data_IF_653203409335
#
_entry.id   IF_653203409335
#
_cell.length_a   1.000
_cell.length_b   1.000
_cell.length_c   1.000
_cell.angle_alpha   90.00
_cell.angle_beta   90.00
_cell.angle_gamma   90.00
#
_symmetry.space_group_name_H-M   'P 1'
#
loop_
_entity.id
_entity.type
_entity.pdbx_description
1 polymer ?
#
# COMPACT_ATOMS: atom_id res chain seq x y z
N UNK A 1 4.80 -14.21 0.30
CA UNK A 1 4.42 -14.48 -1.09
C UNK A 1 3.08 -13.98 -0.91
N UNK A 2 3.06 -12.88 -1.27
CA UNK A 2 1.40 -12.68 -0.57
C UNK A 2 1.14 -11.57 -1.85
N UNK A 3 0.82 -11.86 -3.34
CA UNK A 3 0.84 -11.10 -4.50
C UNK A 3 -0.66 -10.67 -4.19
N UNK A 4 -0.48 -9.23 -4.32
CA UNK A 4 -2.16 -8.53 -4.38
C UNK A 4 -2.69 -8.55 -6.14
N UNK A 5 -3.71 -9.38 -6.54
CA UNK A 5 -4.14 -9.05 -7.76
C UNK A 5 -3.61 -7.52 -8.20
N UNK A 6 -3.14 -7.68 -9.52
CA UNK A 6 -3.17 -6.18 -10.43
C UNK A 6 -3.93 -5.27 -9.86
N UNK A 7 -3.35 -3.79 -10.41
CA UNK A 7 -4.51 -2.82 -10.16
C UNK A 7 -5.99 -2.78 -11.15
N UNK A 8 -6.67 -2.71 -10.28
CA UNK A 8 -7.98 -2.76 -11.93
C UNK A 8 -8.44 -0.92 -12.35
N UNK A 9 -9.62 -1.37 -13.39
CA UNK A 9 -9.68 0.19 -14.10
C UNK A 9 -8.71 1.37 -14.37
N UNK A 10 -7.49 1.18 -14.99
CA UNK A 10 -6.40 2.19 -15.10
C UNK A 10 -5.81 3.33 -14.00
N UNK A 11 -5.86 2.63 -13.14
CA UNK A 11 -5.15 2.78 -11.73
C UNK A 11 -3.51 2.79 -11.98
N UNK A 12 -2.85 3.74 -12.14
CA UNK A 12 -1.61 3.45 -12.41
C UNK A 12 -0.98 3.45 -10.64
N UNK A 13 0.28 3.61 -10.74
CA UNK A 13 1.44 3.39 -9.29
C UNK A 13 1.48 4.90 -8.94
N UNK A 14 1.55 5.73 -10.08
CA UNK A 14 1.54 7.09 -9.13
C UNK A 14 0.10 7.29 -8.76
N UNK A 15 -1.09 7.06 -9.31
CA UNK A 15 -2.28 7.41 -8.67
C UNK A 15 -2.23 6.76 -7.47
N UNK A 16 -1.64 5.39 -7.10
CA UNK A 16 -1.53 4.54 -5.88
C UNK A 16 -0.41 5.42 -4.79
N UNK A 17 0.22 6.20 -4.92
CA UNK A 17 1.26 6.64 -4.52
C UNK A 17 0.41 8.54 -3.70
N UNK A 18 -0.46 8.22 -4.55
CA UNK A 18 -0.89 10.08 -4.19
C UNK A 18 -2.23 9.32 -3.41
N UNK A 19 -2.24 8.32 -3.20
CA UNK A 19 -3.39 8.02 -2.19
C UNK A 19 -4.34 7.54 -2.89
N UNK A 20 -4.90 8.26 -4.36
CA UNK A 20 -6.28 7.59 -4.78
C UNK A 20 -6.49 6.44 -4.69
N UNK A 21 -7.78 6.28 -4.19
CA UNK A 21 -8.55 4.79 -4.12
C UNK A 21 -9.75 5.21 -4.55
N UNK A 22 -9.80 4.92 -6.15
CA UNK A 22 -11.08 5.07 -6.98
C UNK A 22 -12.18 4.13 -6.61
N UNK A 23 -11.93 2.53 -6.60
CA UNK A 23 -13.11 1.42 -5.69
C UNK A 23 -12.35 0.71 -4.75
N UNK A 24 -12.84 0.30 -3.67
CA UNK A 24 -12.71 -0.71 -2.76
C UNK A 24 -12.81 -1.92 -3.56
N UNK A 25 -11.59 -2.93 -3.28
CA UNK A 25 -11.43 -4.18 -4.08
C UNK A 25 -12.72 -4.97 -2.98
N UNK A 26 -13.42 -4.67 -1.70
CA UNK A 26 -14.24 -5.45 -1.15
C UNK A 26 -15.05 -4.19 -0.38
N UNK A 27 -15.89 -3.88 -0.56
CA UNK A 27 -17.08 -2.68 -0.18
C UNK A 27 -17.19 -3.18 1.36
N UNK A 28 -17.35 -4.56 1.69
CA UNK A 28 -18.03 -4.98 3.27
C UNK A 28 -16.95 -4.66 3.93
N UNK A 29 -15.43 -5.39 3.46
CA UNK A 29 -14.27 -5.49 4.24
C UNK A 29 -14.20 -3.98 4.75
N UNK A 30 -14.26 -2.72 3.60
CA UNK A 30 -13.79 -1.59 3.74
C UNK A 30 -15.05 -0.40 5.08
N UNK A 31 -15.92 -1.65 4.80
CA UNK A 31 -17.29 -0.85 5.97
C UNK A 31 -16.97 -1.34 7.45
N UNK A 32 -15.97 -2.60 7.59
CA UNK A 32 -15.79 -2.82 8.87
C UNK A 32 -14.63 -2.35 9.19
N UNK A 33 -13.51 -1.72 8.58
CA UNK A 33 -12.29 -1.46 8.72
C UNK A 33 -12.51 -0.78 9.65
N UNK A 34 -13.00 0.41 9.28
CA UNK A 34 -12.90 1.85 10.90
C UNK A 34 -13.22 1.09 12.01
N UNK A 35 -14.28 0.24 11.94
CA UNK A 35 -14.60 0.19 13.49
C UNK A 35 -13.57 -0.96 14.57
N UNK A 36 -13.41 -1.98 13.06
CA UNK A 36 -12.23 -3.12 13.82
C UNK A 36 -10.99 -2.97 14.15
N UNK A 37 -10.19 -2.16 12.99
CA UNK A 37 -8.76 -1.25 13.37
C UNK A 37 -8.39 -0.69 14.11
N UNK A 38 -7.16 -1.00 14.41
CA UNK A 38 -6.81 0.20 15.31
C UNK A 38 -6.15 1.42 14.58
N UNK A 39 -6.15 1.63 13.49
CA UNK A 39 -5.82 2.50 12.48
C UNK A 39 -6.86 3.69 11.76
N UNK A 40 -6.67 4.69 11.93
CA UNK A 40 -7.43 5.93 11.42
C UNK A 40 -7.01 5.94 9.90
N UNK A 41 -8.10 6.20 9.23
CA UNK A 41 -8.20 6.88 7.85
C UNK A 41 -7.47 5.74 6.58
N UNK A 42 -8.99 5.31 6.46
CA UNK A 42 -9.08 4.44 5.01
C UNK A 42 -8.02 4.93 4.06
N UNK A 43 -7.02 4.35 3.40
CA UNK A 43 -6.33 5.09 2.02
C UNK A 43 -5.17 5.37 2.35
N UNK A 44 -5.19 6.36 3.68
CA UNK A 44 -3.93 7.33 4.37
C UNK A 44 -2.53 6.54 5.11
N UNK A 45 -2.62 5.42 5.07
CA UNK A 45 -1.94 4.63 5.21
C UNK A 45 -0.76 4.62 4.13
N UNK A 46 -0.99 4.31 2.48
CA UNK A 46 0.32 4.67 1.75
C UNK A 46 0.73 5.72 1.89
N UNK A 47 0.16 7.00 2.01
CA UNK A 47 0.85 8.31 2.35
C UNK A 47 1.66 8.49 3.23
N UNK A 48 0.97 7.68 4.68
CA UNK A 48 2.23 7.67 6.00
C UNK A 48 3.65 7.04 5.25
N UNK A 49 3.41 5.29 4.84
CA UNK A 49 4.35 4.38 4.24
C UNK A 49 5.21 5.24 3.73
N UNK A 50 5.02 5.81 2.59
CA UNK A 50 6.00 6.99 1.44
C UNK A 50 6.41 8.14 2.28
N UNK A 51 6.04 8.86 3.40
CA UNK A 51 6.73 9.43 4.26
C UNK A 51 8.13 9.15 5.34
N UNK A 52 7.74 8.06 5.92
CA UNK A 52 8.17 6.92 6.71
C UNK A 52 9.39 6.21 6.22
N UNK A 53 9.41 5.78 5.06
CA UNK A 53 9.77 4.80 4.80
C UNK A 53 10.37 5.11 2.73
N UNK A 54 11.17 6.23 2.73
CA UNK A 54 11.59 6.66 1.71
C UNK A 54 12.02 5.72 0.20
N UNK A 55 12.30 4.74 1.11
CA UNK A 55 13.14 3.94 0.03
C UNK A 55 11.81 2.24 -0.03
N UNK A 56 10.83 3.10 -0.70
CA UNK A 56 9.65 1.92 -0.74
C UNK A 56 9.28 1.75 -2.56
N UNK A 57 9.16 0.80 -2.66
CA UNK A 57 9.08 0.74 -4.04
C UNK A 57 7.76 -0.36 -4.60
N UNK A 58 7.06 0.33 -5.52
CA UNK A 58 5.74 -0.26 -6.04
C UNK A 58 5.50 -0.73 -7.23
N UNK A 59 5.77 -2.03 -7.63
CA UNK A 59 5.50 -2.33 -9.22
C UNK A 59 3.81 -3.36 -9.29
N UNK A 60 3.35 -2.33 -10.41
CA UNK A 60 1.99 -3.13 -11.09
C UNK A 60 2.76 -4.43 -12.24
N UNK A 61 3.16 -5.33 -12.08
CA UNK A 61 3.05 -6.36 -13.18
C UNK A 61 1.49 -6.87 -13.60
N UNK A 62 1.29 -6.12 -15.14
CA UNK A 62 0.12 -6.15 -15.81
C UNK A 62 0.37 -7.96 -16.32
N UNK A 63 1.41 -8.51 -16.57
CA UNK A 63 2.11 -9.77 -17.40
C UNK A 63 2.03 -11.01 -16.26
N UNK A 64 2.28 -10.46 -15.03
CA UNK A 64 2.30 -11.42 -13.67
C UNK A 64 1.01 -11.18 -13.00
N UNK A 65 0.51 -10.50 -13.67
CA UNK A 65 -1.56 -10.30 -12.57
C UNK A 65 -1.17 -10.05 -11.08
N UNK A 66 0.04 -9.25 -10.80
CA UNK A 66 0.41 -9.09 -9.25
C UNK A 66 0.81 -7.69 -9.32
N UNK A 67 0.29 -6.86 -8.13
CA UNK A 67 0.64 -6.00 -7.46
C UNK A 67 1.93 -5.70 -6.35
N UNK A 68 2.63 -5.65 -6.40
CA UNK A 68 4.05 -5.52 -5.08
C UNK A 68 4.23 -4.63 -4.63
N UNK A 69 4.41 -4.56 -3.37
CA UNK A 69 4.85 -3.83 -3.01
C UNK A 69 6.39 -3.70 -1.86
N UNK A 70 7.75 -3.53 -2.21
CA UNK A 70 9.09 -3.64 -1.58
C UNK A 70 9.06 -2.64 -0.55
N UNK A 71 9.94 -2.65 0.44
CA UNK A 71 10.69 -1.91 1.18
C UNK A 71 12.19 -1.92 1.69
N UNK A 72 12.71 -1.39 1.57
CA UNK A 72 14.17 -1.80 1.53
C UNK A 72 14.97 -1.37 2.68
N UNK A 73 14.75 -2.44 4.06
CA UNK A 73 15.09 -2.11 5.45
C UNK A 73 16.45 -1.89 5.46
N UNK A 74 17.22 -0.60 5.83
CA UNK A 74 18.30 -0.18 6.43
C UNK A 74 18.41 -0.93 7.39
N UNK A 75 19.63 -1.54 7.52
CA UNK A 75 20.20 -2.31 8.77
C UNK A 75 21.03 -1.91 9.56
N UNK A 76 20.62 -0.61 9.08
CA UNK A 76 21.32 0.68 10.74
C UNK A 76 20.12 2.04 11.00
N UNK A 77 19.33 0.91 12.18
CA UNK A 77 18.97 2.05 12.93
C UNK A 77 18.59 1.33 14.36
N UNK A 78 19.38 0.49 15.08
CA UNK A 78 18.96 -0.39 16.16
C UNK A 78 20.44 -0.77 16.91
N UNK A 79 21.47 0.70 16.78
CA UNK A 79 22.19 0.43 18.20
C UNK A 79 22.19 2.34 18.23
N UNK A 80 21.39 2.19 19.61
CA UNK A 80 21.51 3.28 20.13
C UNK A 80 21.50 2.37 21.69
N UNK A 81 22.63 3.05 22.40
CA UNK A 81 23.30 2.32 23.58
C UNK A 81 22.18 2.84 24.74
#
# INVERSE_FOLDING_TARGET
>A
FFDIPKLPNSLSVEDIKMGIQRRSRNVVLTSFANDILPYRGIGSGILKSLQLYPRIHFENNIAGEFFKVTIDRDLQSDVSP
#
